data_IF_647808301762
#
_entry.id   IF_647808301762
#
_cell.length_a   1.000
_cell.length_b   1.000
_cell.length_c   1.000
_cell.angle_alpha   90.00
_cell.angle_beta   90.00
_cell.angle_gamma   90.00
#
_symmetry.space_group_name_H-M   'P 1'
#
loop_
_entity.id
_entity.type
_entity.pdbx_description
1 polymer ?
#
# COMPACT_ATOMS: atom_id res chain seq x y z
N UNK A 1 26.66 -12.67 0.36
CA UNK A 1 25.82 -12.05 0.52
C UNK A 1 25.76 -11.08 -1.02
N UNK A 2 23.95 -11.81 -1.47
CA UNK A 2 23.89 -10.92 -2.87
C UNK A 2 24.07 -9.50 -2.68
N UNK A 3 24.17 -8.66 -3.70
CA UNK A 3 24.30 -7.06 -3.43
C UNK A 3 22.80 -6.69 -4.56
N UNK A 4 22.21 -5.94 -3.08
CA UNK A 4 20.64 -5.50 -2.98
C UNK A 4 21.19 -4.09 -3.10
N UNK A 5 20.30 -3.35 -3.94
CA UNK A 5 20.15 -1.76 -4.11
C UNK A 5 18.47 -1.28 -3.11
N UNK A 6 19.21 -0.14 -2.26
CA UNK A 6 18.02 0.31 -1.86
C UNK A 6 17.76 1.78 -2.42
N UNK A 7 16.62 1.97 -2.67
CA UNK A 7 15.86 3.47 -3.18
C UNK A 7 15.21 3.84 -2.68
N UNK A 8 14.81 5.13 -1.85
CA UNK A 8 13.96 5.43 -1.15
C UNK A 8 14.15 7.19 -1.46
N UNK A 9 13.10 7.51 -1.15
CA UNK A 9 12.69 9.58 -1.25
C UNK A 9 13.81 9.94 -0.59
N UNK A 10 14.53 11.06 -0.70
CA UNK A 10 15.70 11.63 -0.24
C UNK A 10 15.29 12.49 1.07
N UNK A 11 13.70 12.46 1.31
CA UNK A 11 13.32 13.06 2.60
C UNK A 11 12.23 12.26 3.02
N UNK A 12 12.17 12.06 4.21
CA UNK A 12 10.86 10.90 4.66
C UNK A 12 10.91 11.31 6.55
N UNK A 13 9.96 12.17 6.48
CA UNK A 13 9.24 12.83 7.49
C UNK A 13 7.99 11.87 8.23
N UNK A 14 8.65 11.50 9.38
CA UNK A 14 7.36 10.84 10.79
C UNK A 14 7.43 11.31 11.61
N UNK A 15 5.76 11.14 11.96
CA UNK A 15 5.14 12.09 13.26
C UNK A 15 3.40 13.01 13.06
N UNK A 16 3.25 13.01 14.43
CA UNK A 16 2.49 13.13 14.69
C UNK A 16 2.19 14.58 14.18
N UNK A 17 1.48 15.44 13.51
CA UNK A 17 1.45 17.08 12.76
C UNK A 17 2.35 17.18 11.91
N UNK A 18 3.19 16.70 11.40
CA UNK A 18 4.43 16.41 10.20
C UNK A 18 3.70 17.22 8.79
N UNK A 19 2.98 17.19 8.64
CA UNK A 19 2.23 18.11 7.39
C UNK A 19 2.65 19.29 7.53
N UNK A 20 3.09 19.61 8.88
CA UNK A 20 3.66 21.43 8.72
C UNK A 20 4.93 21.36 8.20
N UNK A 21 5.89 20.45 8.41
CA UNK A 21 7.07 20.05 7.54
C UNK A 21 7.02 20.20 6.48
N UNK A 22 6.01 19.71 5.48
CA UNK A 22 6.05 19.65 4.06
C UNK A 22 5.32 21.17 3.64
N UNK A 23 4.95 22.05 4.40
CA UNK A 23 4.70 23.28 4.41
C UNK A 23 5.84 24.21 4.33
N UNK A 24 6.38 24.07 5.26
CA UNK A 24 7.65 24.49 5.87
C UNK A 24 8.98 24.36 4.41
N UNK A 25 9.07 23.16 4.07
CA UNK A 25 9.83 22.42 2.59
C UNK A 25 9.71 23.05 1.52
N UNK A 26 8.47 22.94 1.52
CA UNK A 26 8.08 23.30 0.62
C UNK A 26 8.23 24.80 -0.13
N UNK A 27 8.30 26.06 1.04
CA UNK A 27 8.55 27.19 1.30
C UNK A 27 9.85 27.53 0.15
N UNK A 28 11.01 26.67 0.85
CA UNK A 28 12.03 26.54 0.83
C UNK A 28 12.54 26.45 -0.63
N UNK A 29 11.79 25.46 -1.31
CA UNK A 29 12.19 24.70 -2.48
C UNK A 29 12.23 25.70 -3.70
N UNK A 30 11.44 27.00 -3.25
CA UNK A 30 11.16 28.10 -4.48
C UNK A 30 10.03 27.79 -5.57
N UNK A 31 9.56 26.98 -5.69
CA UNK A 31 8.43 26.60 -6.54
C UNK A 31 7.40 27.27 -6.31
N UNK A 32 6.62 27.20 -6.96
CA UNK A 32 5.56 28.31 -6.82
C UNK A 32 3.97 28.06 -7.61
N UNK A 33 3.75 26.79 -8.31
CA UNK A 33 2.47 26.19 -9.21
C UNK A 33 2.76 24.65 -8.76
N UNK A 34 2.01 24.52 -7.49
CA UNK A 34 1.96 23.37 -6.96
C UNK A 34 0.34 22.22 -7.15
N UNK A 35 0.42 21.83 -8.15
CA UNK A 35 -0.43 20.19 -8.36
C UNK A 35 -1.08 19.51 -7.33
N UNK A 36 -2.13 19.52 -6.93
CA UNK A 36 -2.07 19.10 -5.43
C UNK A 36 -3.33 18.17 -5.93
N UNK A 37 -3.42 16.38 -5.57
CA UNK A 37 -4.44 15.56 -6.00
C UNK A 37 -4.32 14.98 -4.47
N UNK A 38 -5.62 14.91 -4.29
CA UNK A 38 -6.41 14.19 -3.17
C UNK A 38 -8.07 13.98 -3.23
N UNK A 39 -8.81 13.39 -2.22
CA UNK A 39 -10.12 12.71 -2.64
C UNK A 39 -10.63 13.88 -1.88
N UNK A 40 -11.81 13.68 -1.98
CA UNK A 40 -13.24 14.09 -1.56
C UNK A 40 -13.25 14.21 -0.09
N UNK A 41 -12.83 12.79 1.02
CA UNK A 41 -13.22 12.65 2.25
C UNK A 41 -11.65 13.32 2.81
N UNK A 42 -10.68 13.83 2.19
CA UNK A 42 -9.47 14.42 2.86
C UNK A 42 -9.45 15.72 2.43
N UNK A 43 -9.96 16.29 1.46
CA UNK A 43 -10.03 17.66 0.99
C UNK A 43 -10.63 18.72 2.43
N UNK A 44 -11.40 18.63 2.86
CA UNK A 44 -11.98 19.27 4.56
C UNK A 44 -10.29 19.03 6.05
N UNK A 45 -9.62 18.02 5.72
CA UNK A 45 -8.35 17.99 6.36
C UNK A 45 -7.32 18.62 5.92
N UNK A 46 -7.37 19.38 4.99
CA UNK A 46 -5.96 19.67 4.48
C UNK A 46 -6.01 21.04 3.89
N UNK A 47 -7.46 21.75 4.44
CA UNK A 47 -7.77 23.07 4.07
C UNK A 47 -6.60 23.80 4.73
N UNK A 48 -6.80 23.60 5.78
CA UNK A 48 -5.85 24.67 6.62
C UNK A 48 -4.11 24.79 6.09
N UNK A 49 -3.70 23.46 5.83
CA UNK A 49 -2.57 23.79 4.86
C UNK A 49 -2.45 24.81 3.87
N UNK A 50 -3.48 24.32 2.80
CA UNK A 50 -3.97 25.26 1.65
C UNK A 50 -3.81 26.52 1.79
N UNK A 51 -4.80 26.74 2.61
CA UNK A 51 -4.83 28.81 2.79
C UNK A 51 -3.08 28.96 3.59
N UNK A 52 -2.66 28.34 4.38
CA UNK A 52 -1.19 28.55 4.73
C UNK A 52 -0.39 28.62 3.51
N UNK A 53 -0.21 27.74 2.51
CA UNK A 53 0.14 27.62 1.31
C UNK A 53 -0.37 28.57 0.05
N UNK A 54 -1.43 29.36 -0.05
CA UNK A 54 -1.83 29.97 -0.80
C UNK A 54 -1.38 31.70 0.00
N UNK A 55 -1.68 31.37 1.00
CA UNK A 55 -1.28 33.10 1.57
C UNK A 55 0.11 33.01 1.65
N UNK A 56 1.54 32.06 1.78
CA UNK A 56 2.46 32.39 1.41
C UNK A 56 2.47 32.57 -0.44
N UNK A 57 1.65 32.98 -1.41
CA UNK A 57 1.72 33.21 -2.62
C UNK A 57 1.72 31.42 -3.12
N UNK A 58 2.04 30.59 -2.79
CA UNK A 58 1.93 29.59 -3.63
C UNK A 58 0.45 29.07 -4.91
N UNK A 59 1.22 29.47 -5.97
CA UNK A 59 -0.23 29.29 -7.34
C UNK A 59 0.01 27.79 -6.82
N UNK A 60 -1.81 27.35 -6.75
CA UNK A 60 -2.17 25.95 -6.83
C UNK A 60 -3.64 25.80 -7.32
N UNK A 61 -3.48 24.59 -8.07
CA UNK A 61 -4.52 24.02 -8.80
C UNK A 61 -4.77 22.38 -8.38
N UNK A 62 -5.98 21.94 -7.83
CA UNK A 62 -6.93 20.92 -6.29
C UNK A 62 -7.78 20.06 -8.14
N UNK A 63 -7.19 19.14 -7.70
CA UNK A 63 -8.06 17.94 -8.21
C UNK A 63 -7.90 16.91 -6.87
N UNK A 64 -9.35 16.57 -7.14
CA UNK A 64 -9.62 16.04 -5.41
C UNK A 64 -11.26 14.65 -5.80
N UNK A 65 -11.45 14.82 -7.29
CA UNK A 65 -12.24 13.25 -7.68
C UNK A 65 -11.35 12.01 -8.02
N UNK A 66 -10.41 11.77 -7.48
CA UNK A 66 -9.68 10.35 -7.04
C UNK A 66 -10.61 9.70 -6.00
N UNK A 67 -12.06 8.97 -6.58
CA UNK A 67 -12.84 8.17 -5.75
C UNK A 67 -12.43 6.63 -5.95
N UNK A 68 -11.94 6.50 -6.58
CA UNK A 68 -11.54 4.79 -7.19
C UNK A 68 -10.35 4.72 -7.37
N UNK A 69 -9.80 3.02 -7.94
CA UNK A 69 -8.57 2.63 -8.95
C UNK A 69 -8.57 3.50 -9.96
N UNK A 70 -7.84 4.33 -10.35
CA UNK A 70 -7.48 5.34 -11.13
C UNK A 70 -7.16 4.79 -12.40
N UNK A 71 -8.08 4.87 -13.12
CA UNK A 71 -7.77 4.50 -14.95
C UNK A 71 -6.62 4.97 -15.63
N UNK A 72 -6.57 4.46 -16.81
CA UNK A 72 -5.73 5.09 -17.50
C UNK A 72 -6.16 6.69 -18.52
N UNK A 73 -7.37 6.63 -18.57
CA UNK A 73 -7.97 7.47 -19.50
C UNK A 73 -8.00 8.89 -17.81
N UNK A 74 -8.66 8.23 -16.59
CA UNK A 74 -8.72 9.54 -15.72
C UNK A 74 -7.15 9.92 -15.47
N UNK A 75 -6.40 9.30 -15.64
CA UNK A 75 -4.77 9.62 -15.57
C UNK A 75 -4.41 10.56 -16.10
N UNK A 76 -4.76 10.38 -17.77
CA UNK A 76 -4.61 11.00 -18.87
C UNK A 76 -4.93 12.59 -19.21
N UNK A 77 -6.21 12.43 -18.60
CA UNK A 77 -7.30 13.52 -18.22
C UNK A 77 -6.57 14.51 -17.23
N UNK A 78 -5.93 13.68 -16.36
CA UNK A 78 -5.23 14.59 -14.79
C UNK A 78 -3.71 15.20 -15.17
N UNK A 79 -3.21 14.70 -15.96
CA UNK A 79 -2.07 15.16 -16.83
C UNK A 79 -2.05 16.10 -17.62
N UNK A 80 -2.88 16.04 -18.21
CA UNK A 80 -3.37 17.43 -19.47
C UNK A 80 -3.53 18.65 -18.11
N UNK A 81 -4.77 18.15 -17.32
CA UNK A 81 -4.86 19.40 -16.21
C UNK A 81 -3.60 20.02 -15.48
N UNK A 82 -2.56 19.09 -15.18
CA UNK A 82 -1.64 19.62 -14.75
C UNK A 82 -0.29 20.41 -15.83
N UNK A 83 -0.47 19.50 -16.86
CA UNK A 83 0.62 20.47 -17.95
C UNK A 83 -0.19 21.95 -18.39
N UNK A 84 -1.51 22.16 -18.46
CA UNK A 84 -2.63 23.53 -18.59
C UNK A 84 -2.56 24.43 -17.32
N UNK A 85 -2.01 23.77 -16.50
CA UNK A 85 -2.03 25.10 -15.13
C UNK A 85 -0.20 25.04 -15.24
N UNK A 86 0.45 24.52 -16.08
CA UNK A 86 2.04 24.35 -15.80
C UNK A 86 3.06 24.17 -14.33
N UNK A 87 2.09 23.26 -13.70
CA UNK A 87 2.55 22.94 -12.85
C UNK A 87 4.48 22.69 -12.70
N UNK A 88 4.86 23.47 -11.57
CA UNK A 88 6.08 22.69 -11.54
C UNK A 88 6.83 21.76 -10.19
N UNK A 89 5.65 21.41 -9.76
CA UNK A 89 5.39 20.40 -8.50
C UNK A 89 4.64 20.04 -8.05
N UNK A 90 3.93 18.74 -7.63
CA UNK A 90 3.13 17.69 -7.44
C UNK A 90 2.90 17.56 -5.86
N UNK A 91 1.73 17.55 -5.37
CA UNK A 91 1.74 16.74 -4.11
C UNK A 91 0.67 16.17 -4.05
N UNK A 92 0.69 14.69 -3.30
CA UNK A 92 -0.37 13.92 -3.20
C UNK A 92 -0.70 13.61 -1.85
N UNK A 93 -1.98 14.11 -1.77
CA UNK A 93 -2.27 13.72 -0.57
C UNK A 93 -3.53 13.05 -0.04
N UNK A 94 -3.14 11.31 0.00
CA UNK A 94 -4.16 10.47 -0.10
C UNK A 94 -3.51 9.08 0.36
N UNK A 95 -4.87 8.54 -0.04
CA UNK A 95 -4.39 6.75 0.00
C UNK A 95 -3.83 6.60 -1.37
N UNK A 96 -3.49 5.02 -1.58
CA UNK A 96 -2.56 4.21 -2.52
C UNK A 96 -3.05 5.16 -3.78
N UNK A 97 -4.25 5.13 -4.47
CA UNK A 97 -4.57 5.80 -5.81
C UNK A 97 -4.36 7.03 -5.73
N UNK A 98 -4.38 7.98 -4.84
CA UNK A 98 -3.78 9.41 -5.42
C UNK A 98 -2.36 9.48 -5.47
N UNK A 99 -1.88 8.76 -4.15
CA UNK A 99 -0.14 8.44 -4.59
C UNK A 99 0.20 8.38 -6.22
N UNK A 100 -0.13 6.81 -6.36
CA UNK A 100 0.26 6.60 -7.57
C UNK A 100 -0.34 7.17 -9.18
N UNK A 101 -1.48 8.35 -8.75
CA UNK A 101 -1.54 9.25 -9.57
C UNK A 101 -0.55 10.36 -9.34
N UNK A 102 -0.31 10.95 -8.47
CA UNK A 102 0.37 12.37 -8.07
C UNK A 102 1.74 11.59 -8.78
N UNK A 103 2.47 10.68 -8.19
CA UNK A 103 3.57 10.07 -8.60
C UNK A 103 3.89 9.72 -10.70
N UNK A 104 2.91 9.26 -11.30
CA UNK A 104 2.75 9.13 -12.17
C UNK A 104 2.53 10.74 -12.93
N UNK A 105 1.63 11.89 -12.77
CA UNK A 105 1.61 13.34 -12.85
C UNK A 105 2.71 14.21 -12.98
N UNK A 106 3.70 13.67 -11.60
CA UNK A 106 4.70 14.25 -11.61
C UNK A 106 5.63 13.51 -12.48
N UNK A 107 5.88 11.96 -13.15
CA UNK A 107 6.76 11.96 -14.22
C UNK A 107 6.71 12.08 -15.31
N UNK A 108 5.16 12.33 -16.06
CA UNK A 108 4.95 12.40 -17.12
C UNK A 108 3.96 13.81 -17.89
N UNK A 109 3.85 14.51 -16.72
CA UNK A 109 3.57 16.08 -16.82
C UNK A 109 4.54 16.89 -17.79
N UNK A 110 6.15 17.05 -17.44
CA UNK A 110 7.28 17.20 -18.35
C UNK A 110 7.25 16.47 -19.64
N UNK A 111 6.80 15.10 -19.52
CA UNK A 111 6.99 14.25 -20.51
C UNK A 111 6.75 14.05 -21.91
N UNK A 112 7.00 13.68 -22.62
CA UNK A 112 6.55 13.13 -23.83
C UNK A 112 6.19 12.13 -23.93
N UNK A 113 6.48 10.84 -23.47
CA UNK A 113 6.22 9.41 -23.15
C UNK A 113 4.81 9.50 -22.65
N UNK A 114 4.25 8.78 -23.29
CA UNK A 114 3.05 8.39 -22.69
C UNK A 114 2.84 7.07 -21.84
N UNK A 115 1.81 7.09 -20.50
CA UNK A 115 1.99 6.08 -19.50
C UNK A 115 1.77 4.67 -19.77
N UNK A 116 1.33 4.31 -21.23
CA UNK A 116 1.37 3.19 -21.77
C UNK A 116 2.06 2.29 -22.17
N UNK A 117 3.35 3.23 -22.56
CA UNK A 117 4.47 2.72 -23.39
C UNK A 117 5.46 2.45 -22.06
N UNK A 118 5.08 2.59 -20.42
CA UNK A 118 6.09 2.70 -19.58
C UNK A 118 5.43 1.23 -18.63
N UNK A 119 4.03 0.70 -19.24
CA UNK A 119 3.92 -0.60 -18.03
C UNK A 119 5.03 -1.28 -18.20
N UNK A 120 5.22 -1.86 -17.36
CA UNK A 120 6.79 -2.86 -16.46
C UNK A 120 7.72 -2.23 -15.67
N UNK A 121 8.74 -2.63 -16.19
CA UNK A 121 10.00 -2.18 -14.94
C UNK A 121 11.05 -1.02 -15.90
N UNK A 122 11.58 0.11 -15.59
CA UNK A 122 12.72 0.71 -16.20
C UNK A 122 12.38 1.72 -16.98
N UNK A 123 10.97 1.62 -17.93
CA UNK A 123 10.53 2.04 -18.95
C UNK A 123 10.45 3.76 -19.14
N UNK A 124 10.34 4.24 -18.47
CA UNK A 124 10.52 6.13 -17.36
C UNK A 124 12.43 6.44 -17.77
N UNK A 125 11.95 7.17 -18.89
CA UNK A 125 13.73 7.75 -19.34
C UNK A 125 14.21 8.66 -18.26
N UNK A 126 13.19 9.24 -17.40
CA UNK A 126 14.15 10.95 -16.50
C UNK A 126 13.08 10.97 -15.39
N UNK A 127 13.64 11.52 -14.35
CA UNK A 127 12.81 12.27 -13.42
C UNK A 127 12.25 13.32 -13.69
N UNK A 128 10.84 13.47 -13.24
CA UNK A 128 10.06 14.52 -13.58
C UNK A 128 9.68 15.78 -12.83
N UNK A 129 8.87 16.40 -12.64
CA UNK A 129 8.11 17.54 -11.27
C UNK A 129 8.97 17.23 -9.69
N UNK A 130 9.15 17.91 -9.00
CA UNK A 130 9.27 17.69 -7.92
C UNK A 130 7.93 16.93 -7.39
N UNK A 131 8.17 16.17 -6.51
CA UNK A 131 6.94 15.49 -5.52
C UNK A 131 7.55 15.17 -4.41
N UNK A 132 5.95 15.70 -4.08
CA UNK A 132 5.86 15.01 -1.91
C UNK A 132 4.70 14.61 -2.18
N UNK A 133 4.86 13.52 -1.30
CA UNK A 133 3.25 12.11 -0.73
C UNK A 133 3.32 12.58 0.31
N UNK A 134 1.67 12.40 1.02
CA UNK A 134 1.44 12.42 2.32
C UNK A 134 0.24 11.55 2.30
N UNK A 135 0.52 10.02 2.64
CA UNK A 135 -0.52 9.01 2.98
C UNK A 135 -1.72 9.64 4.05
N UNK A 136 -2.54 9.05 3.83
CA UNK A 136 -3.82 9.23 4.35
C UNK A 136 -4.49 7.75 4.69
N UNK A 137 -3.93 7.01 4.42
CA UNK A 137 -4.30 5.25 5.32
C UNK A 137 -2.34 4.59 5.08
N UNK A 138 -2.76 3.77 6.03
CA UNK A 138 -2.09 2.55 6.48
C UNK A 138 -2.04 1.40 5.76
N UNK A 139 -1.16 1.78 4.30
CA UNK A 139 -1.24 0.46 3.50
C UNK A 139 -0.62 -0.05 2.47
N UNK A 140 -0.51 0.68 1.36
CA UNK A 140 0.18 0.67 0.57
C UNK A 140 1.31 0.71 0.47
N UNK A 141 2.03 1.67 1.22
CA UNK A 141 3.19 2.38 1.62
C UNK A 141 4.26 3.15 0.12
N UNK A 142 2.62 3.48 -1.13
CA UNK A 142 3.10 4.22 -1.79
C UNK A 142 4.15 5.59 -1.82
N UNK A 143 3.96 5.93 -0.86
CA UNK A 143 4.93 7.31 -0.79
C UNK A 143 6.18 6.84 -0.94
N UNK A 144 7.26 5.91 -0.39
CA UNK A 144 8.33 5.80 -0.65
C UNK A 144 8.12 4.20 -1.48
N UNK A 145 7.45 3.92 -1.86
CA UNK A 145 7.56 3.22 -3.07
C UNK A 145 7.98 3.75 -4.66
N UNK A 146 9.04 2.86 -5.25
CA UNK A 146 8.70 2.91 -6.69
C UNK A 146 7.90 2.44 -7.68
N UNK A 147 6.73 2.14 -7.60
CA UNK A 147 5.40 1.44 -8.09
C UNK A 147 4.42 2.22 -8.32
N UNK A 148 3.52 2.48 -9.83
CA UNK A 148 2.45 3.15 -9.60
C UNK A 148 1.69 2.35 -10.22
N UNK A 149 0.07 2.26 -9.75
CA UNK A 149 -0.71 0.99 -10.40
C UNK A 149 -1.84 1.84 -11.16
N UNK A 150 -1.97 1.47 -12.63
CA UNK A 150 -3.10 2.00 -13.33
C UNK A 150 -4.43 0.92 -13.45
N UNK A 151 -5.84 0.85 -13.72
CA UNK A 151 -6.30 0.14 -14.05
C UNK A 151 -6.51 0.65 -15.81
N UNK A 152 -5.63 -0.78 -16.93
CA UNK A 152 -6.23 0.06 -18.15
C UNK A 152 -7.64 -0.63 -18.64
N UNK A 153 -8.19 0.05 -19.04
CA UNK A 153 -9.55 0.08 -19.25
C UNK A 153 -9.99 -1.00 -21.02
N UNK A 154 -8.85 -0.93 -21.68
CA UNK A 154 -8.54 -1.54 -23.03
C UNK A 154 -8.89 -3.56 -23.13
N UNK A 155 -8.44 -3.91 -21.55
CA UNK A 155 -8.08 -5.26 -21.25
C UNK A 155 -8.94 -5.56 -19.80
N UNK A 156 -9.13 -4.42 -19.14
CA UNK A 156 -9.71 -4.52 -17.92
C UNK A 156 -8.44 -5.42 -16.84
N UNK A 157 -6.85 -4.87 -16.82
CA UNK A 157 -6.18 -5.46 -16.44
C UNK A 157 -5.66 -4.32 -15.13
N UNK A 158 -4.84 -4.56 -14.03
CA UNK A 158 -4.12 -3.75 -13.64
C UNK A 158 -2.63 -3.61 -13.92
N UNK A 159 -2.33 -2.86 -14.24
CA UNK A 159 -0.99 -2.31 -14.96
C UNK A 159 0.11 -2.06 -13.87
N UNK A 160 0.83 -2.22 -13.74
CA UNK A 160 2.30 -1.49 -12.57
C UNK A 160 3.33 -0.83 -13.60
N UNK A 161 3.72 0.40 -13.36
CA UNK A 161 4.64 1.34 -13.98
C UNK A 161 5.94 1.04 -12.60
N UNK A 162 7.26 0.24 -12.69
CA UNK A 162 7.92 0.50 -11.78
C UNK A 162 9.27 1.39 -12.36
N UNK A 163 9.39 2.24 -11.20
CA UNK A 163 11.00 3.08 -11.91
C UNK A 163 11.31 3.94 -10.25
N UNK A 164 12.97 4.16 -10.50
CA UNK A 164 13.02 4.71 -9.25
C UNK A 164 12.59 6.02 -9.57
N UNK A 165 12.26 6.81 -10.76
CA UNK A 165 12.01 8.10 -11.10
C UNK A 165 10.34 8.48 -10.62
N UNK A 166 9.63 7.37 -10.36
CA UNK A 166 8.61 7.42 -9.48
C UNK A 166 8.74 7.61 -8.25
N UNK A 167 9.78 7.51 -7.32
CA UNK A 167 10.04 7.81 -6.15
C UNK A 167 9.71 9.50 -5.81
N UNK A 168 9.17 9.55 -4.55
CA UNK A 168 8.88 11.10 -4.06
C UNK A 168 10.00 11.64 -3.76
N UNK A 169 10.20 13.18 -4.19
CA UNK A 169 11.32 13.66 -3.52
C UNK A 169 11.18 13.90 -1.80
N UNK A 170 9.67 14.12 -1.52
CA UNK A 170 9.94 13.86 -0.30
C UNK A 170 8.55 13.37 0.62
N UNK A 171 8.68 12.38 1.03
CA UNK A 171 7.33 12.03 1.71
C UNK A 171 6.96 12.15 3.39
N UNK A 172 5.87 12.64 3.51
CA UNK A 172 5.40 13.01 5.11
C UNK A 172 4.37 12.21 5.64
N UNK A 173 4.49 11.62 6.90
CA UNK A 173 3.56 10.34 7.57
C UNK A 173 3.08 10.65 8.37
N UNK A 174 2.29 11.55 8.24
CA UNK A 174 1.38 12.15 9.41
C UNK A 174 -0.14 11.65 9.98
N UNK A 175 0.33 10.39 11.20
CA UNK A 175 -0.93 9.91 11.72
C UNK A 175 -1.82 10.55 11.73
N UNK A 176 -2.07 11.50 12.16
CA UNK A 176 -3.30 12.38 12.53
C UNK A 176 -4.15 11.93 11.03
N UNK A 177 -3.55 12.01 9.30
CA UNK A 177 -4.26 11.95 8.36
C UNK A 177 -5.14 10.73 8.31
N UNK A 178 -4.88 9.81 9.05
CA UNK A 178 -5.34 8.56 9.16
C UNK A 178 -6.55 8.44 9.86
N UNK A 179 -6.80 9.04 10.93
CA UNK A 179 -7.83 9.07 12.25
C UNK A 179 -9.12 9.10 11.72
N UNK A 180 -9.28 9.80 10.88
CA UNK A 180 -11.15 9.72 10.59
C UNK A 180 -11.03 8.40 9.30
N UNK A 181 -9.83 7.79 8.92
CA UNK A 181 -10.08 6.51 7.97
C UNK A 181 -11.25 5.14 9.04
N UNK A 182 -12.16 4.99 7.89
CA UNK A 182 -13.58 3.62 8.72
C UNK A 182 -12.63 2.31 9.04
N UNK A 183 -13.12 2.15 10.14
CA UNK A 183 -12.62 0.64 10.06
C UNK A 183 -12.54 -0.36 9.33
N UNK A 184 -13.42 -0.23 8.12
CA UNK A 184 -13.41 -1.44 7.31
C UNK A 184 -12.01 -1.06 6.53
N UNK A 185 -12.37 0.14 6.33
CA UNK A 185 -10.57 0.36 5.16
C UNK A 185 -9.45 0.38 6.23
N UNK A 186 -9.44 0.44 7.81
CA UNK A 186 -8.12 0.42 8.22
C UNK A 186 -7.96 -1.44 8.20
N UNK A 187 -8.74 -2.13 8.50
CA UNK A 187 -9.09 -3.26 8.37
C UNK A 187 -8.12 -3.98 7.16
N UNK A 188 -8.52 -3.71 5.75
CA UNK A 188 -8.50 -3.98 4.57
C UNK A 188 -7.08 -3.32 4.43
N UNK A 189 -6.63 -2.08 4.31
CA UNK A 189 -5.20 -1.33 4.31
C UNK A 189 -4.36 -1.84 5.76
N UNK A 190 -4.62 -2.18 6.68
CA UNK A 190 -3.93 -2.63 7.72
C UNK A 190 -3.47 -4.26 7.47
N UNK A 191 -4.60 -5.23 6.97
CA UNK A 191 -3.58 -6.21 6.43
C UNK A 191 -3.35 -6.40 5.24
N UNK A 192 -3.07 -5.39 4.57
CA UNK A 192 -2.09 -5.44 3.18
C UNK A 192 -1.07 -4.78 3.30
N UNK A 193 -0.58 -3.86 4.35
CA UNK A 193 0.36 -3.52 4.96
C UNK A 193 1.02 -4.90 5.66
N UNK A 194 0.24 -5.36 6.16
CA UNK A 194 1.03 -6.60 6.90
C UNK A 194 1.79 -7.94 5.74
N UNK A 195 0.79 -8.21 4.75
CA UNK A 195 1.24 -8.87 3.74
C UNK A 195 2.30 -8.38 3.19
N UNK A 196 2.64 -7.01 2.78
CA UNK A 196 3.82 -6.45 2.55
C UNK A 196 5.11 -7.03 3.05
N UNK A 197 5.04 -6.70 4.59
CA UNK A 197 5.93 -7.11 5.15
C UNK A 197 6.35 -8.47 5.49
N UNK A 198 5.38 -9.56 5.80
CA UNK A 198 5.46 -10.99 5.06
C UNK A 198 5.96 -11.15 4.01
N UNK A 199 5.34 -11.29 2.89
CA UNK A 199 6.12 -11.51 1.40
C UNK A 199 7.31 -10.88 1.36
N UNK A 200 7.53 -9.58 1.78
CA UNK A 200 9.07 -9.27 1.74
C UNK A 200 9.77 -9.72 2.78
N UNK A 201 9.45 -10.38 3.71
CA UNK A 201 10.35 -11.05 4.78
C UNK A 201 10.70 -12.75 4.44
N UNK A 202 9.50 -13.34 3.43
CA UNK A 202 9.42 -14.44 3.06
C UNK A 202 9.84 -15.13 1.53
N UNK A 203 10.65 -13.51 1.09
CA UNK A 203 11.09 -13.69 0.04
C UNK A 203 11.90 -14.41 -0.83
N UNK A 204 12.12 -15.07 -1.85
CA UNK A 204 12.85 -15.61 -2.38
C UNK A 204 14.14 -14.76 -2.53
N UNK A 205 14.05 -13.81 -2.67
CA UNK A 205 14.96 -12.33 -2.96
C UNK A 205 15.11 -11.77 -1.30
N UNK A 206 14.63 -12.03 -0.40
CA UNK A 206 14.81 -11.88 0.70
C UNK A 206 16.21 -11.03 1.23
N UNK A 207 16.42 -9.97 1.98
CA UNK A 207 17.86 -9.53 2.24
C UNK A 207 17.53 -9.06 3.51
N UNK A 208 19.22 -9.45 4.26
CA UNK A 208 19.13 -8.58 5.92
C UNK A 208 19.00 -7.15 6.07
N UNK A 209 19.37 -6.40 5.08
CA UNK A 209 19.22 -5.15 5.26
C UNK A 209 17.65 -4.82 4.98
N UNK A 210 16.90 -5.53 4.51
CA UNK A 210 15.39 -5.55 4.70
C UNK A 210 14.63 -6.28 5.39
N UNK A 211 14.98 -7.08 5.64
CA UNK A 211 14.37 -8.01 6.93
C UNK A 211 13.97 -7.24 7.94
N UNK A 212 14.47 -6.46 8.56
CA UNK A 212 14.56 -5.28 10.01
C UNK A 212 13.29 -4.80 9.15
N UNK A 213 13.20 -3.84 8.20
CA UNK A 213 11.85 -3.19 8.16
C UNK A 213 10.91 -4.14 8.20
N UNK A 214 11.17 -5.68 7.55
CA UNK A 214 9.68 -6.10 7.24
C UNK A 214 9.65 -6.77 8.52
N UNK A 215 10.37 -7.51 9.34
CA UNK A 215 10.13 -7.74 10.44
C UNK A 215 9.35 -6.86 11.60
N UNK A 216 10.17 -5.61 11.84
CA UNK A 216 9.22 -4.28 12.84
C UNK A 216 8.30 -4.20 12.35
N UNK A 217 8.11 -3.93 11.09
CA UNK A 217 6.20 -3.95 10.30
C UNK A 217 5.37 -4.81 10.46
N UNK A 218 5.64 -6.19 10.35
CA UNK A 218 4.93 -6.93 11.09
C UNK A 218 4.66 -6.84 12.67
N UNK A 219 5.58 -6.82 13.43
CA UNK A 219 5.10 -6.32 14.68
C UNK A 219 4.34 -5.32 15.10
N UNK A 220 4.63 -4.21 14.02
CA UNK A 220 3.68 -3.31 14.73
C UNK A 220 2.61 -3.04 14.03
N UNK A 221 1.88 -3.48 12.73
CA UNK A 221 0.70 -4.12 12.72
C UNK A 221 0.04 -5.13 13.24
N UNK A 222 1.05 -6.44 13.60
CA UNK A 222 -0.23 -7.35 14.06
C UNK A 222 -0.76 -7.04 15.14
N UNK A 223 0.04 -6.42 16.42
CA UNK A 223 -0.31 -5.81 17.58
C UNK A 223 -1.10 -4.72 17.75
N UNK A 224 -1.56 -3.71 16.91
CA UNK A 224 -2.26 -2.78 16.89
C UNK A 224 -3.49 -2.67 16.07
N UNK A 225 -3.33 -3.46 14.70
CA UNK A 225 -4.43 -3.57 13.75
C UNK A 225 -5.88 -3.67 14.56
N UNK A 226 -6.43 -4.52 15.26
CA UNK A 226 -7.47 -5.18 15.98
C UNK A 226 -7.97 -3.50 16.60
N UNK A 227 -6.71 -3.38 17.76
CA UNK A 227 -7.01 -1.81 18.34
C UNK A 227 -8.04 -0.83 17.40
N UNK A 228 -6.57 -0.16 16.55
CA UNK A 228 -7.38 0.41 15.40
C UNK A 228 -8.68 0.25 14.92
N UNK A 229 -8.90 -1.24 14.49
CA UNK A 229 -10.32 -0.91 13.52
C UNK A 229 -11.30 -1.07 14.88
N UNK A 230 -11.14 -1.68 16.21
CA UNK A 230 -12.44 -1.26 17.18
C UNK A 230 -12.64 -0.06 17.40
N UNK A 231 -11.78 0.62 17.71
CA UNK A 231 -11.49 2.50 17.83
C UNK A 231 -12.08 2.85 17.04
N UNK A 232 -11.80 2.57 15.40
CA UNK A 232 -12.30 3.49 14.11
C UNK A 232 -13.93 3.67 14.22
N UNK A 233 -14.24 2.87 14.87
CA UNK A 233 -15.78 2.01 15.22
C UNK A 233 -16.66 2.84 16.29
N UNK A 234 -15.76 2.91 17.24
CA UNK A 234 -16.48 3.80 18.43
C UNK A 234 -16.09 5.28 18.70
N UNK A 235 -17.22 5.63 19.34
CA UNK A 235 -17.39 6.97 19.84
C UNK A 235 -15.92 7.12 20.66
N UNK A 236 -15.83 6.03 21.42
CA UNK A 236 -14.87 6.53 22.44
C UNK A 236 -13.25 6.43 21.90
N UNK A 237 -12.92 6.21 20.94
CA UNK A 237 -11.82 5.94 20.23
C UNK A 237 -11.32 7.37 19.24
N UNK A 238 -12.49 7.95 18.84
CA UNK A 238 -12.55 8.57 17.95
C UNK A 238 -12.24 10.22 18.60
N UNK A 239 -13.62 9.95 19.85
CA UNK A 239 -13.42 11.27 20.85
C UNK A 239 -14.54 11.75 20.28
N UNK A 240 -14.78 12.86 21.27
CA UNK A 240 -16.13 14.06 20.54
C UNK A 240 -14.86 15.28 19.83
N UNK A 241 -15.11 16.36 18.51
CA UNK A 241 -14.85 17.19 18.32
C UNK A 241 -14.24 18.28 19.46
N UNK A 242 -14.93 18.17 20.78
CA UNK A 242 -13.69 19.13 21.88
C UNK A 242 -12.70 18.04 22.85
N UNK A 243 -13.17 17.18 22.35
CA UNK A 243 -11.96 15.82 23.66
C UNK A 243 -10.70 15.24 22.78
N UNK A 244 -11.30 14.86 21.42
CA UNK A 244 -9.86 14.70 19.96
C UNK A 244 -10.16 12.95 20.23
N UNK A 245 -9.04 11.96 19.83
CA UNK A 245 -8.98 10.61 19.98
C UNK A 245 -8.47 10.46 21.06
N UNK A 246 -8.88 9.01 21.50
CA UNK A 246 -8.41 8.39 22.64
C UNK A 246 -6.59 8.01 22.29
N UNK A 247 -5.69 8.31 23.77
CA UNK A 247 -4.59 7.94 23.69
C UNK A 247 -4.49 6.47 22.76
N UNK A 248 -4.90 5.57 23.24
CA UNK A 248 -4.87 3.98 22.73
C UNK A 248 -4.83 4.17 21.12
N UNK A 249 -5.72 5.18 20.86
CA UNK A 249 -6.42 5.05 19.23
C UNK A 249 -5.21 6.08 18.34
N UNK A 250 -4.36 7.34 19.08
CA UNK A 250 -3.51 7.73 18.49
C UNK A 250 -2.29 6.79 18.26
N UNK A 251 -2.25 6.16 19.24
CA UNK A 251 -0.96 5.13 19.43
C UNK A 251 -0.85 3.40 18.55
N UNK A 252 -2.04 3.26 18.15
CA UNK A 252 -2.75 2.06 17.53
C UNK A 252 -2.42 2.93 15.82
N UNK A 253 -2.77 3.87 15.57
CA UNK A 253 -2.78 4.60 14.35
C UNK A 253 -1.24 4.79 14.07
N UNK A 254 -0.75 5.37 14.77
CA UNK A 254 0.86 5.41 14.79
C UNK A 254 1.62 4.68 14.30
N UNK A 255 1.68 3.46 15.43
CA UNK A 255 1.77 2.05 15.11
C UNK A 255 1.74 1.90 13.53
N UNK A 256 0.50 1.71 13.30
CA UNK A 256 -0.40 1.25 11.56
C UNK A 256 0.68 2.20 10.64
N UNK A 257 0.33 3.35 10.98
CA UNK A 257 1.37 4.19 9.89
C UNK A 257 2.60 3.74 9.64
N UNK A 258 3.38 3.72 10.62
CA UNK A 258 4.82 3.38 10.57
C UNK A 258 5.27 2.04 10.50
N UNK A 259 4.07 1.23 10.34
CA UNK A 259 4.48 -0.71 9.53
C UNK A 259 3.74 -0.78 8.12
N UNK A 260 3.23 0.61 7.77
CA UNK A 260 2.62 0.30 6.67
C UNK A 260 4.09 1.11 5.94
N UNK A 261 4.39 2.05 6.23
CA UNK A 261 6.06 2.97 5.94
C UNK A 261 6.99 1.82 5.72
N UNK A 262 7.38 0.69 6.67
CA UNK A 262 8.02 -0.19 6.87
C UNK A 262 7.90 -0.80 5.61
N UNK A 263 6.62 -1.64 5.12
CA UNK A 263 6.55 -2.15 4.17
C UNK A 263 6.68 -1.73 2.44
N UNK A 264 6.47 -1.01 2.66
CA UNK A 264 6.35 0.37 1.23
C UNK A 264 8.19 0.31 0.89
N UNK A 265 9.32 0.22 2.40
CA UNK A 265 10.29 0.37 1.97
C UNK A 265 11.24 -0.99 1.24
N UNK A 266 10.31 -1.87 1.76
CA UNK A 266 10.26 -3.33 1.52
C UNK A 266 9.99 -3.17 -0.15
N UNK A 267 8.92 -2.68 -0.75
CA UNK A 267 8.79 -3.07 -2.33
C UNK A 267 9.56 -3.00 -3.38
N UNK A 268 10.42 -1.38 -2.91
CA UNK A 268 11.61 -1.31 -4.10
C UNK A 268 12.68 -2.20 -4.03
N UNK A 269 13.53 -2.95 -3.13
CA UNK A 269 14.14 -3.83 -3.26
C UNK A 269 14.12 -5.63 -3.59
N UNK A 270 12.77 -5.65 -2.94
CA UNK A 270 12.50 -7.02 -2.66
C UNK A 270 11.19 -6.89 -3.04
N UNK A 271 9.64 -6.51 -2.86
CA UNK A 271 8.58 -6.47 -3.72
C UNK A 271 7.92 -7.59 -3.13
N UNK A 272 6.93 -8.24 -3.55
CA UNK A 272 6.01 -8.67 -3.24
C UNK A 272 5.99 -10.05 -4.07
N UNK A 273 4.96 -11.05 -3.64
CA UNK A 273 4.86 -12.04 -4.34
C UNK A 273 3.83 -12.87 -3.93
N UNK A 274 3.15 -14.31 -4.04
CA UNK A 274 1.90 -14.83 -4.72
C UNK A 274 0.53 -14.19 -3.57
N UNK A 275 0.80 -13.87 -3.00
CA UNK A 275 -0.39 -13.42 -2.07
C UNK A 275 -0.84 -12.18 -3.51
N UNK A 276 -0.16 -11.24 -3.77
CA UNK A 276 -0.54 -10.18 -4.09
C UNK A 276 -0.78 -10.66 -5.89
N UNK A 277 0.09 -12.21 -6.49
CA UNK A 277 -0.16 -12.59 -7.56
C UNK A 277 -1.54 -12.34 -7.56
N UNK A 278 -2.16 -13.96 -6.87
CA UNK A 278 -3.31 -14.16 -6.41
C UNK A 278 -4.49 -13.36 -6.47
N UNK A 279 -4.28 -12.14 -5.81
CA UNK A 279 -5.54 -11.04 -5.00
C UNK A 279 -5.45 -10.24 -6.67
N UNK A 280 -4.72 -10.19 -7.68
CA UNK A 280 -5.50 -9.45 -9.17
C UNK A 280 -6.50 -9.94 -9.35
N UNK A 281 -7.02 -11.36 -9.74
CA UNK A 281 -8.11 -11.71 -10.45
C UNK A 281 -9.51 -10.94 -10.21
N UNK A 282 -8.89 -10.91 -8.41
CA UNK A 282 -10.01 -10.73 -7.34
C UNK A 282 -10.81 -9.27 -7.70
N UNK A 283 -9.46 -8.21 -7.70
CA UNK A 283 -9.70 -6.78 -8.29
C UNK A 283 -10.36 -6.71 -9.33
N UNK A 284 -9.64 -7.45 -10.37
CA UNK A 284 -9.68 -6.78 -11.86
C UNK A 284 -10.73 -7.63 -12.47
N UNK A 285 -11.56 -8.60 -12.15
CA UNK A 285 -12.48 -9.10 -12.47
C UNK A 285 -13.95 -8.97 -11.44
N UNK A 286 -13.86 -9.03 -10.31
CA UNK A 286 -14.80 -8.79 -9.31
C UNK A 286 -14.81 -7.66 -8.68
N UNK A 287 -13.95 -6.75 -8.62
CA UNK A 287 -13.88 -5.12 -8.34
C UNK A 287 -13.57 -5.44 -7.02
N UNK A 288 -13.12 -6.24 -6.38
CA UNK A 288 -12.84 -6.66 -4.67
C UNK A 288 -11.86 -5.31 -4.87
N UNK A 289 -12.07 -4.49 -3.26
CA UNK A 289 -10.83 -3.86 -2.49
C UNK A 289 -9.13 -4.76 -2.37
N UNK A 290 -8.57 -4.07 -3.00
CA UNK A 290 -6.82 -4.70 -2.94
C UNK A 290 -6.62 -4.89 -1.56
N UNK A 291 -6.69 -4.48 -0.91
CA UNK A 291 -6.17 -4.74 0.56
C UNK A 291 -7.00 -6.24 0.96
N UNK A 292 -8.64 -6.10 0.86
CA UNK A 292 -9.35 -7.10 1.53
C UNK A 292 -8.90 -8.36 0.41
N UNK A 293 -8.55 -8.11 -0.98
CA UNK A 293 -8.22 -9.77 -1.96
C UNK A 293 -6.69 -10.23 -0.94
N UNK A 294 -5.94 -8.94 -0.64
CA UNK A 294 -4.67 -9.86 -0.17
C UNK A 294 -5.16 -10.73 1.41
N UNK A 295 -6.24 -9.88 2.14
CA UNK A 295 -6.18 -9.93 3.42
C UNK A 295 -6.90 -11.63 3.51
N UNK A 296 -7.97 -11.96 2.75
CA UNK A 296 -8.20 -12.80 2.99
C UNK A 296 -7.63 -14.23 2.19
N UNK A 297 -6.48 -13.83 0.79
CA UNK A 297 -5.58 -14.71 0.56
C UNK A 297 -4.31 -15.09 1.63
N UNK A 298 -4.15 -14.65 2.17
CA UNK A 298 -2.97 -14.36 2.93
C UNK A 298 -2.95 -15.72 4.38
N UNK A 299 -3.61 -15.92 4.63
CA UNK A 299 -3.36 -16.77 5.90
C UNK A 299 -3.60 -18.71 4.63
N UNK A 300 -4.29 -19.00 3.47
CA UNK A 300 -3.94 -19.96 2.72
C UNK A 300 -2.81 -19.96 1.76
N UNK A 301 -2.20 -18.67 1.74
CA UNK A 301 -1.02 -18.82 0.91
C UNK A 301 -0.01 -18.27 1.92
N UNK A 302 0.21 -18.09 3.21
CA UNK A 302 1.41 -18.47 4.07
C UNK A 302 1.62 -20.06 4.45
N UNK A 303 0.36 -20.77 4.71
CA UNK A 303 0.16 -22.17 5.02
C UNK A 303 0.87 -22.91 3.73
N UNK A 304 0.21 -22.47 2.55
CA UNK A 304 1.01 -23.32 1.77
C UNK A 304 2.80 -22.77 1.06
N UNK A 305 3.40 -21.84 1.62
CA UNK A 305 4.53 -21.82 1.85
C UNK A 305 5.53 -21.87 2.73
N UNK A 306 5.05 -21.83 4.24
CA UNK A 306 5.29 -22.25 5.22
C UNK A 306 6.06 -23.91 5.28
N UNK A 307 5.94 -24.89 4.23
CA UNK A 307 6.47 -25.89 3.93
C UNK A 307 7.18 -25.73 3.24
N UNK A 308 7.84 -24.66 2.52
CA UNK A 308 9.24 -24.79 1.84
C UNK A 308 10.12 -23.81 2.35
N UNK A 309 9.63 -22.67 3.34
CA UNK A 309 10.60 -21.96 4.27
C UNK A 309 10.09 -22.03 5.75
N UNK A 310 10.33 -23.06 6.73
CA UNK A 310 9.21 -23.11 7.85
C UNK A 310 10.42 -22.38 9.11
N UNK A 311 11.81 -21.49 8.78
CA UNK A 311 12.14 -21.14 9.55
C UNK A 311 11.70 -19.55 9.66
N UNK A 312 11.43 -18.55 7.97
CA UNK A 312 11.27 -18.24 7.64
C UNK A 312 9.79 -17.61 8.23
N UNK A 313 9.03 -18.58 8.38
CA UNK A 313 7.89 -18.31 8.76
C UNK A 313 7.23 -18.54 10.58
N UNK A 314 8.21 -19.38 10.99
CA UNK A 314 8.74 -19.32 12.32
C UNK A 314 8.97 -17.93 12.79
N UNK A 315 10.09 -16.94 12.28
CA UNK A 315 10.72 -15.66 13.02
C UNK A 315 9.20 -14.71 12.20
N UNK A 316 8.60 -14.97 11.79
CA UNK A 316 7.13 -13.89 11.17
C UNK A 316 6.41 -14.14 12.52
N UNK A 317 6.13 -15.47 13.01
CA UNK A 317 5.12 -15.60 13.96
C UNK A 317 5.42 -15.20 15.14
N UNK A 318 7.19 -15.36 15.79
CA UNK A 318 7.60 -14.64 17.14
C UNK A 318 7.11 -13.01 16.57
N UNK A 319 7.17 -12.60 15.54
CA UNK A 319 7.30 -11.28 15.08
C UNK A 319 5.75 -10.22 15.21
N UNK A 320 4.84 -11.52 15.17
CA UNK A 320 3.45 -11.24 15.64
C UNK A 320 3.51 -11.20 16.92
N UNK A 321 4.20 -11.93 17.78
CA UNK A 321 4.44 -12.64 19.18
C UNK A 321 3.33 -13.80 19.62
N UNK A 322 3.69 -14.50 18.79
CA UNK A 322 3.02 -16.17 18.76
C UNK A 322 4.54 -16.95 19.85
N UNK A 323 3.76 -17.21 20.91
CA UNK A 323 4.93 -18.30 21.50
C UNK A 323 5.70 -19.80 20.30
N UNK A 324 6.76 -19.63 20.19
CA UNK A 324 7.94 -20.86 19.69
C UNK A 324 7.25 -22.15 20.27
N UNK A 325 6.96 -23.03 19.05
CA UNK A 325 6.54 -24.22 19.26
C UNK A 325 7.96 -25.16 19.64
N UNK A 326 7.78 -26.22 19.46
CA UNK A 326 8.83 -27.54 19.30
C UNK A 326 10.13 -27.26 17.97
N UNK A 327 9.60 -26.75 17.31
CA UNK A 327 10.22 -26.79 15.70
C UNK A 327 9.81 -25.36 15.14
N UNK A 328 10.54 -25.58 14.21
CA UNK A 328 10.05 -24.15 13.31
C UNK A 328 9.00 -24.41 12.63
N UNK A 329 8.59 -25.57 12.25
CA UNK A 329 7.40 -26.15 11.68
C UNK A 329 5.72 -25.89 12.44
N UNK A 330 5.80 -26.21 13.75
CA UNK A 330 5.28 -25.70 14.54
C UNK A 330 4.67 -24.68 15.06
N UNK A 331 6.11 -23.55 15.10
CA UNK A 331 5.89 -21.96 15.31
C UNK A 331 5.05 -21.20 14.03
N UNK A 332 5.81 -21.79 13.21
CA UNK A 332 5.09 -21.25 11.34
C UNK A 332 3.73 -21.56 11.67
N UNK A 333 3.17 -22.77 12.17
CA UNK A 333 1.69 -23.03 11.95
C UNK A 333 0.66 -21.99 12.67
N UNK A 334 1.50 -22.18 14.26
CA UNK A 334 1.09 -20.89 15.07
C UNK A 334 0.45 -19.40 14.29
N UNK A 335 1.94 -18.97 13.64
CA UNK A 335 1.85 -17.85 12.83
C UNK A 335 0.20 -17.50 11.87
N UNK A 336 0.11 -19.23 11.06
CA UNK A 336 -0.88 -19.27 10.09
C UNK A 336 -1.85 -18.95 11.03
N UNK A 337 -2.21 -20.10 12.18
CA UNK A 337 -3.29 -19.64 12.76
C UNK A 337 -3.83 -18.55 13.34
N UNK A 338 -2.48 -17.62 13.96
CA UNK A 338 -2.62 -16.06 14.32
C UNK A 338 -3.27 -15.57 13.27
N UNK A 339 -2.82 -15.45 11.81
CA UNK A 339 -3.23 -14.12 10.82
C UNK A 339 -4.85 -14.92 10.53
N UNK A 340 -5.10 -16.00 10.73
CA UNK A 340 -6.26 -16.29 10.45
C UNK A 340 -7.55 -15.70 11.72
N UNK A 341 -7.30 -15.65 12.94
CA UNK A 341 -7.50 -15.40 13.86
C UNK A 341 -7.84 -13.55 14.00
N UNK A 342 -6.62 -12.98 13.40
CA UNK A 342 -6.29 -11.35 13.26
C UNK A 342 -7.62 -11.26 12.18
N UNK A 343 -7.51 -12.06 11.19
CA UNK A 343 -8.32 -11.32 9.88
C UNK A 343 -10.25 -11.92 10.32
N UNK A 344 -10.30 -12.58 11.31
CA UNK A 344 -11.47 -12.47 11.48
C UNK A 344 -12.04 -11.45 12.45
N UNK A 345 -10.67 -11.34 13.58
CA UNK A 345 -11.30 -10.25 14.72
C UNK A 345 -11.56 -8.61 13.75
N UNK A 346 -10.33 -8.34 12.56
CA UNK A 346 -10.72 -7.16 11.74
C UNK A 346 -11.88 -7.14 10.82
N UNK A 347 -12.82 -8.15 10.83
CA UNK A 347 -13.85 -8.17 10.03
C UNK A 347 -14.06 -8.85 8.81
N UNK A 348 -12.70 -9.25 8.33
CA UNK A 348 -12.35 -10.03 7.04
C UNK A 348 -13.16 -11.43 6.89
N UNK A 349 -13.79 -11.37 5.58
CA UNK A 349 -14.30 -12.72 5.54
C UNK A 349 -13.47 -13.89 5.47
N UNK A 350 -13.45 -15.39 5.88
CA UNK A 350 -13.19 -16.93 5.16
C UNK A 350 -13.24 -17.00 3.86
N UNK A 351 -14.36 -16.58 3.32
CA UNK A 351 -15.06 -17.30 2.15
C UNK A 351 -15.01 -15.91 0.96
N UNK A 352 -14.96 -16.67 -0.19
CA UNK A 352 -15.02 -15.77 -1.33
C UNK A 352 -16.58 -15.67 -1.91
N UNK A 353 -17.09 -16.88 -1.36
CA UNK A 353 -18.83 -16.93 -1.63
C UNK A 353 -19.08 -15.57 -0.51
N UNK A 354 -18.90 -15.39 0.30
CA UNK A 354 -18.95 -13.77 1.17
C UNK A 354 -19.14 -12.76 0.09
N UNK A 355 -17.91 -12.44 -0.52
CA UNK A 355 -17.82 -11.81 -1.63
C UNK A 355 -18.42 -11.46 -2.75
N UNK A 356 -19.02 -12.51 -2.91
CA UNK A 356 -20.11 -12.59 -4.47
C UNK A 356 -19.37 -13.46 -5.42
N UNK A 357 -18.22 -14.39 -4.77
CA UNK A 357 -17.25 -14.67 -6.11
C UNK A 357 -17.79 -16.54 -6.17
N UNK A 358 -18.19 -16.81 -7.18
CA UNK A 358 -18.89 -18.11 -7.20
C UNK A 358 -17.70 -19.63 -7.45
N UNK A 359 -18.05 -20.26 -6.94
CA UNK A 359 -16.63 -21.43 -6.48
C UNK A 359 -15.96 -21.58 -8.17
N UNK A 360 -17.05 -21.17 -9.28
CA UNK A 360 -17.20 -21.59 -10.97
C UNK A 360 -16.10 -20.57 -11.07
N UNK A 361 -15.63 -19.56 -11.00
CA UNK A 361 -14.68 -18.77 -11.69
C UNK A 361 -13.26 -19.23 -10.96
N UNK A 362 -13.30 -20.34 -9.90
CA UNK A 362 -11.49 -20.44 -9.59
C UNK A 362 -10.36 -20.96 -10.84
N UNK A 363 -11.39 -21.78 -11.91
CA UNK A 363 -10.22 -21.75 -13.19
C UNK A 363 -10.04 -20.99 -13.84
N UNK A 364 -11.01 -19.67 -13.59
CA UNK A 364 -10.89 -18.26 -14.50
C UNK A 364 -9.24 -17.65 -13.84
N UNK A 365 -10.01 -17.37 -12.19
CA UNK A 365 -8.88 -16.91 -11.19
C UNK A 365 -7.54 -17.81 -11.45
N UNK A 366 -7.15 -18.70 -11.76
CA UNK A 366 -6.10 -19.31 -11.10
C UNK A 366 -5.21 -19.14 -12.61
N UNK A 367 -6.15 -19.01 -13.90
CA UNK A 367 -4.85 -18.86 -14.99
C UNK A 367 -4.81 -17.38 -14.69
N UNK A 368 -5.64 -16.55 -14.82
CA UNK A 368 -5.22 -15.28 -14.56
C UNK A 368 -4.39 -14.96 -13.92
N UNK A 369 -4.16 -15.52 -12.25
CA UNK A 369 -2.86 -15.26 -11.47
C UNK A 369 -1.48 -15.37 -12.12
N UNK A 370 -1.80 -16.98 -12.82
CA UNK A 370 -0.07 -17.20 -13.49
C UNK A 370 0.35 -16.36 -14.67
N UNK A 371 -0.40 -14.99 -14.87
CA UNK A 371 0.11 -14.00 -15.57
C UNK A 371 1.44 -13.22 -14.83
N UNK A 372 0.67 -13.31 -13.62
CA UNK A 372 1.63 -12.53 -12.83
C UNK A 372 2.67 -12.67 -12.39
N UNK A 373 3.68 -13.24 -13.37
CA UNK A 373 5.05 -14.14 -13.34
C UNK A 373 5.74 -13.23 -12.35
N UNK A 374 5.71 -11.17 -12.64
CA UNK A 374 6.53 -10.40 -12.34
C UNK A 374 6.45 -10.67 -10.68
N UNK A 375 5.76 -11.04 -9.86
CA UNK A 375 5.40 -11.57 -8.49
C UNK A 375 6.08 -12.87 -8.30
N UNK A 376 5.08 -13.69 -9.19
CA UNK A 376 5.21 -15.57 -8.59
C UNK A 376 6.69 -15.83 -8.37
N UNK A 377 7.70 -14.99 -9.46
CA UNK A 377 8.75 -15.26 -9.70
C UNK A 377 10.01 -15.13 -7.64
N UNK A 378 8.95 -14.15 -7.14
CA UNK A 378 9.39 -13.77 -5.88
C UNK A 378 9.05 -14.46 -5.03
N UNK A 379 8.30 -15.82 -5.08
CA UNK A 379 7.64 -16.43 -3.99
C UNK A 379 8.53 -17.60 -3.73
N UNK A 380 8.50 -17.77 -2.06
CA UNK A 380 9.84 -18.61 -1.63
C UNK A 380 9.48 -19.99 -2.16
N UNK A 381 8.42 -20.31 -3.03
CA UNK A 381 8.30 -21.77 -3.70
C UNK A 381 7.32 -21.28 -4.78
N UNK A 382 7.49 -21.95 -5.88
CA UNK A 382 7.10 -21.81 -7.31
C UNK A 382 5.66 -21.94 -6.85
N UNK A 383 4.65 -21.21 -7.98
CA UNK A 383 3.28 -21.50 -7.74
C UNK A 383 3.19 -22.19 -8.80
N UNK A 384 2.25 -23.49 -9.07
CA UNK A 384 1.58 -23.88 -9.98
C UNK A 384 0.36 -23.49 -10.31
N UNK A 385 -0.33 -23.73 -11.81
CA UNK A 385 -1.45 -23.47 -11.67
C UNK A 385 -2.19 -24.59 -10.53
N UNK A 386 -2.39 -25.42 -10.66
CA UNK A 386 -3.04 -26.15 -9.77
C UNK A 386 -2.91 -25.53 -7.75
N UNK A 387 -1.37 -25.29 -7.94
CA UNK A 387 -1.57 -24.95 -6.37
C UNK A 387 -2.59 -23.62 -6.12
N UNK A 388 -2.59 -22.49 -7.45
CA UNK A 388 -3.26 -21.51 -7.24
C UNK A 388 -5.45 -21.65 -6.91
N UNK A 389 -5.12 -22.86 -8.01
CA UNK A 389 -6.58 -24.08 -7.63
C UNK A 389 -7.04 -24.18 -6.31
N UNK A 390 -5.93 -24.72 -5.41
CA UNK A 390 -6.18 -25.11 -4.36
C UNK A 390 -6.41 -24.38 -3.76
N UNK A 391 -5.42 -23.19 -3.72
CA UNK A 391 -5.51 -22.18 -2.97
C UNK A 391 -7.10 -21.17 -2.52
N UNK A 392 -7.30 -21.68 -4.06
CA UNK A 392 -8.55 -20.69 -4.21
C UNK A 392 -9.84 -21.20 -3.52
N UNK A 393 -9.72 -22.96 -3.83
CA UNK A 393 -10.77 -23.73 -3.53
C UNK A 393 -10.79 -24.13 -1.86
N UNK A 394 -9.47 -23.59 -1.33
CA UNK A 394 -9.67 -23.65 0.28
C UNK A 394 -10.15 -22.48 0.78
N UNK A 395 -11.02 -21.89 0.42
CA UNK A 395 -12.07 -20.56 0.41
C UNK A 395 -12.99 -20.62 0.17
N UNK A 396 -13.74 -21.78 0.26
CA UNK A 396 -14.97 -21.89 -0.31
C UNK A 396 -15.45 -23.11 0.69
#
# INVERSE_FOLDING_TARGET
MKAITLQQPQKIVFGTGCIKNFVEDYQKTGLRRLFVLTAPPIRPLIEETLDVLQAAGISMEVYQDITAEPTLNDFNSIVEQARRFRADSVVGIGGGSVLDVAKLVAAFAPADQQAEDCFGTGFIRQKGLWLACLPTTAGTGSEVSPNAILLDERDHLKKGIVSPFLLADAAYVDPRLTWTVPAKVTADTGMDALTHCIEAYTNKFAHPSVDIYALQGIRLISRNLETAVRLASSADGRGSATEGPSQEYIEAREALAFGSLYGGLCLGPVNTAAVHALSYPLGGEFHIPHGLSNAILLPSVMKFNAEACPQRYADVAIAMGCTPGANDEETAQRGVDFIYQLAASVGIPDKLTALGIPQTAVDGMARAAMEVQRLLKNNPRPVTEQDARNIYNSLY
#
